data_IF_431368808286
#
_entry.id   IF_431368808286
#
_cell.length_a   1.000
_cell.length_b   1.000
_cell.length_c   1.000
_cell.angle_alpha   90.00
_cell.angle_beta   90.00
_cell.angle_gamma   90.00
#
_symmetry.space_group_name_H-M   'P 1'
#
loop_
_entity.id
_entity.type
_entity.pdbx_description
1 polymer ?
#
# COMPACT_ATOMS: atom_id res chain seq x y z
N UNK A 1 -18.76 -7.62 12.03
CA UNK A 1 -19.37 -6.03 11.90
C UNK A 1 -19.90 -6.17 11.04
N UNK A 2 -21.66 -5.39 11.26
CA UNK A 2 -22.69 -5.57 10.31
C UNK A 2 -22.25 -5.05 8.98
N UNK A 3 -22.83 -5.27 8.17
CA UNK A 3 -23.01 -4.21 6.59
C UNK A 3 -23.00 -3.04 7.37
N UNK A 4 -24.48 -2.08 8.44
CA UNK A 4 -24.48 -1.16 8.45
C UNK A 4 -23.00 -0.42 9.23
N UNK A 5 -22.57 -1.23 10.26
CA UNK A 5 -21.46 -0.61 10.89
C UNK A 5 -19.95 -0.37 10.13
N UNK A 6 -20.06 -1.09 8.88
CA UNK A 6 -19.20 -1.02 8.11
C UNK A 6 -19.40 0.22 7.07
N UNK A 7 -20.44 0.53 6.57
CA UNK A 7 -20.40 1.86 5.97
C UNK A 7 -20.88 3.03 6.86
N UNK A 8 -20.92 2.85 8.71
CA UNK A 8 -20.70 4.05 9.27
C UNK A 8 -19.41 4.46 8.94
N UNK A 9 -18.24 3.33 9.34
CA UNK A 9 -16.82 3.62 9.40
C UNK A 9 -16.47 4.11 8.13
N UNK A 10 -17.04 3.87 7.08
CA UNK A 10 -16.95 4.54 5.70
C UNK A 10 -17.20 5.88 5.65
N UNK A 11 -18.16 5.94 5.95
CA UNK A 11 -18.77 7.55 6.44
C UNK A 11 -18.11 8.68 7.02
N UNK A 12 -17.37 7.94 8.24
CA UNK A 12 -16.89 9.01 8.96
C UNK A 12 -15.28 8.98 8.28
N UNK A 13 -14.80 7.76 7.56
CA UNK A 13 -13.30 8.29 7.06
C UNK A 13 -13.30 9.30 5.68
N UNK A 14 -14.46 9.13 4.96
CA UNK A 14 -15.44 9.84 3.92
C UNK A 14 -15.73 11.31 4.53
N UNK A 15 -15.86 11.31 5.55
CA UNK A 15 -16.03 13.02 6.21
C UNK A 15 -14.51 13.47 6.65
N UNK A 16 -13.84 12.86 7.00
CA UNK A 16 -11.68 13.25 7.05
C UNK A 16 -11.40 13.71 5.93
N UNK A 17 -12.31 13.02 5.09
CA UNK A 17 -10.89 13.17 3.93
C UNK A 17 -12.05 13.95 2.61
N UNK A 18 -13.16 14.34 2.73
CA UNK A 18 -13.67 15.49 2.70
C UNK A 18 -13.16 16.64 3.30
N UNK A 19 -13.01 16.96 4.78
CA UNK A 19 -12.40 17.80 5.36
C UNK A 19 -10.81 18.59 4.43
N UNK A 20 -10.04 17.32 4.39
CA UNK A 20 -9.17 17.36 3.72
C UNK A 20 -8.97 17.80 2.18
N UNK A 21 -9.85 17.51 1.31
CA UNK A 21 -10.38 18.00 0.25
C UNK A 21 -10.75 19.33 0.17
N UNK A 22 -11.50 19.53 1.36
CA UNK A 22 -11.90 21.09 0.92
C UNK A 22 -10.40 22.36 1.45
N UNK A 23 -9.67 21.58 2.06
CA UNK A 23 -7.99 22.60 2.32
C UNK A 23 -6.94 22.09 1.01
N UNK A 24 -7.54 21.49 -0.26
CA UNK A 24 -7.05 21.27 -0.97
C UNK A 24 -5.83 20.39 -0.90
N UNK A 25 -6.23 19.37 0.07
CA UNK A 25 -4.66 18.51 0.79
C UNK A 25 -5.28 17.01 -0.50
N UNK A 26 -4.12 16.52 -1.28
CA UNK A 26 -4.28 15.33 -1.72
C UNK A 26 -3.75 13.89 -0.13
N UNK A 27 -4.40 12.76 -0.62
CA UNK A 27 -4.29 11.75 0.73
C UNK A 27 -3.91 10.60 0.15
N UNK A 28 -2.96 10.13 0.32
CA UNK A 28 -2.18 8.99 -0.08
C UNK A 28 -3.26 7.67 0.63
N UNK A 29 -4.10 7.06 0.06
CA UNK A 29 -4.47 5.97 1.03
C UNK A 29 -4.52 4.54 0.73
N UNK A 30 -4.26 3.78 1.68
CA UNK A 30 -4.13 2.81 1.81
C UNK A 30 -5.28 1.70 2.57
N UNK A 31 -6.53 1.14 2.33
CA UNK A 31 -7.55 0.62 2.78
C UNK A 31 -7.48 -0.48 3.61
N UNK A 32 -6.72 -1.51 2.95
CA UNK A 32 -6.03 -2.99 3.02
C UNK A 32 -4.58 -2.50 3.44
N UNK A 33 -4.34 -2.83 4.56
CA UNK A 33 -2.38 -2.75 4.53
C UNK A 33 -2.29 -3.77 4.32
N UNK A 34 -1.34 -4.43 3.47
CA UNK A 34 -0.78 -6.45 3.40
C UNK A 34 -2.00 -7.09 3.05
N UNK A 35 -2.40 -6.82 1.93
CA UNK A 35 -3.73 -7.35 1.11
C UNK A 35 -3.37 -8.86 1.09
N UNK A 36 -2.94 -9.42 1.36
CA UNK A 36 -2.54 -11.08 1.59
C UNK A 36 -2.17 -11.57 2.69
N UNK A 37 -1.65 -10.76 3.87
CA UNK A 37 -1.68 -11.30 5.18
C UNK A 37 -2.84 -12.14 6.32
N UNK A 38 -3.10 -13.25 5.68
CA UNK A 38 -4.13 -13.80 6.19
C UNK A 38 -4.19 -14.07 7.95
N UNK A 39 -3.30 -13.06 8.67
CA UNK A 39 -3.62 -12.72 10.03
C UNK A 39 -4.80 -11.64 10.18
N UNK A 40 -4.99 -10.94 8.88
CA UNK A 40 -5.46 -9.72 9.24
C UNK A 40 -6.81 -10.15 8.42
N UNK A 41 -8.54 -9.50 9.08
CA UNK A 41 -9.25 -10.23 9.08
C UNK A 41 -10.16 -9.59 7.54
N UNK A 42 -9.65 -8.98 7.07
CA UNK A 42 -10.12 -8.51 5.45
C UNK A 42 -8.81 -9.64 4.22
N UNK A 43 -8.05 -10.38 4.81
CA UNK A 43 -7.37 -11.13 4.08
C UNK A 43 -7.43 -12.62 4.43
N UNK A 44 -8.32 -12.68 5.36
CA UNK A 44 -8.35 -14.33 5.51
C UNK A 44 -9.11 -15.60 4.64
N UNK A 45 -9.94 -15.14 3.42
CA UNK A 45 -10.87 -15.40 2.61
C UNK A 45 -9.76 -15.17 1.07
N UNK A 46 -10.37 -16.07 0.25
CA UNK A 46 -10.20 -16.13 -1.45
C UNK A 46 -10.03 -14.52 -1.19
N UNK A 47 -8.60 -14.62 -2.55
CA UNK A 47 -7.71 -13.28 -3.32
C UNK A 47 -9.42 -12.21 -3.58
N UNK A 48 -9.90 -13.19 -4.38
CA UNK A 48 -11.27 -12.44 -5.22
C UNK A 48 -11.81 -11.51 -4.24
N UNK A 49 -12.05 -11.81 -2.96
CA UNK A 49 -13.30 -11.33 -1.78
C UNK A 49 -12.41 -9.68 -1.36
N UNK A 50 -10.89 -9.65 -1.42
CA UNK A 50 -10.47 -8.41 -0.54
C UNK A 50 -10.16 -7.37 -2.07
N UNK A 51 -10.16 -8.00 -3.34
CA UNK A 51 -10.30 -7.26 -4.39
C UNK A 51 -11.72 -7.10 -4.43
N UNK A 52 -12.96 -7.73 -4.53
CA UNK A 52 -13.81 -7.00 -4.51
C UNK A 52 -14.12 -6.22 -3.54
N UNK A 53 -13.53 -6.07 -2.24
CA UNK A 53 -13.85 -5.37 -1.38
C UNK A 53 -13.04 -3.96 -1.83
N UNK A 54 -11.89 -3.88 -2.17
CA UNK A 54 -11.09 -2.83 -2.49
C UNK A 54 -11.81 -1.94 -3.30
N UNK A 55 -12.00 -2.38 -4.12
CA UNK A 55 -13.33 -1.42 -5.53
C UNK A 55 -14.31 -1.34 -4.71
N UNK A 56 -14.97 -2.34 -3.88
CA UNK A 56 -16.03 -1.33 -3.46
C UNK A 56 -15.60 0.06 -2.39
N UNK A 57 -14.92 -0.05 -1.55
CA UNK A 57 -14.72 0.89 -1.10
C UNK A 57 -13.93 2.18 -1.95
N UNK A 58 -13.52 1.77 -2.94
CA UNK A 58 -12.90 2.50 -4.19
C UNK A 58 -13.98 3.51 -4.55
N UNK A 59 -15.10 2.81 -5.07
CA UNK A 59 -16.16 3.37 -5.94
C UNK A 59 -17.17 3.79 -4.68
N UNK A 60 -17.20 3.83 -3.76
CA UNK A 60 -17.76 4.55 -2.63
C UNK A 60 -17.24 5.68 -2.69
N UNK A 61 -15.89 5.97 -2.00
CA UNK A 61 -15.01 7.01 -1.89
C UNK A 61 -15.27 7.98 -3.15
N UNK A 62 -14.76 7.34 -4.00
CA UNK A 62 -14.81 8.22 -5.58
C UNK A 62 -16.18 8.57 -6.19
N UNK A 63 -16.78 7.49 -6.38
CA UNK A 63 -18.01 7.54 -7.03
C UNK A 63 -19.36 8.34 -5.97
N UNK A 64 -19.79 7.24 -4.93
CA UNK A 64 -20.90 7.91 -4.10
C UNK A 64 -20.52 9.29 -3.16
N UNK A 65 -19.39 9.83 -2.69
CA UNK A 65 -18.36 10.59 -1.70
C UNK A 65 -18.62 11.52 -2.52
N UNK A 66 -17.77 11.37 -3.75
CA UNK A 66 -17.03 12.46 -4.76
C UNK A 66 -15.94 13.29 -4.14
N UNK A 67 -14.95 11.92 -3.73
CA UNK A 67 -13.74 12.08 -3.24
C UNK A 67 -12.52 12.22 -4.67
N UNK A 68 -12.14 13.26 -4.75
CA UNK A 68 -11.08 13.22 -6.03
C UNK A 68 -10.00 13.40 -5.92
N UNK A 69 -9.98 14.19 -4.18
CA UNK A 69 -8.08 14.01 -3.76
C UNK A 69 -7.28 12.89 -3.32
N UNK A 70 -7.87 11.67 -3.26
CA UNK A 70 -7.30 10.27 -3.26
C UNK A 70 -6.55 10.40 -3.88
N UNK A 71 -5.27 9.29 -3.67
CA UNK A 71 -4.33 8.82 -4.56
C UNK A 71 -4.17 7.45 -3.91
N UNK A 72 -5.07 6.48 -4.38
CA UNK A 72 -5.52 4.86 -4.18
C UNK A 72 -4.02 4.13 -4.09
N UNK A 73 -3.51 3.45 -2.88
CA UNK A 73 -2.18 3.26 -2.78
C UNK A 73 -2.73 1.36 -2.28
N UNK A 74 -2.28 0.49 -3.37
CA UNK A 74 -2.21 -1.17 -3.13
C UNK A 74 -1.41 -1.76 -2.23
N UNK A 75 -1.32 -2.28 -1.42
CA UNK A 75 -0.27 -2.55 -0.63
C UNK A 75 0.00 -4.46 -0.05
N UNK A 76 0.65 -5.06 -0.22
CA UNK A 76 1.10 -6.41 -0.31
C UNK A 76 1.99 -6.68 1.01
N UNK A 77 2.21 -7.85 1.50
CA UNK A 77 2.85 -8.56 1.89
C UNK A 77 4.83 -8.98 1.33
N UNK A 78 5.52 -9.19 1.63
CA UNK A 78 6.70 -9.87 1.17
C UNK A 78 6.40 -10.91 0.68
N UNK A 79 5.66 -11.42 0.66
CA UNK A 79 5.70 -12.60 -0.07
C UNK A 79 5.44 -12.52 -1.83
N UNK A 80 5.69 -13.93 -2.15
CA UNK A 80 5.94 -14.41 -3.56
C UNK A 80 4.99 -14.29 -4.07
N UNK A 81 4.96 -13.41 -5.57
CA UNK A 81 3.31 -13.22 -6.15
C UNK A 81 2.16 -12.89 -6.02
N UNK A 82 2.34 -12.32 -4.47
CA UNK A 82 1.35 -11.38 -3.89
C UNK A 82 0.65 -10.20 -4.52
N UNK A 83 1.67 -9.26 -4.81
CA UNK A 83 1.26 -8.12 -5.26
C UNK A 83 0.39 -8.50 -6.67
N UNK A 84 0.44 -9.34 -7.96
CA UNK A 84 0.22 -9.96 -8.80
C UNK A 84 -1.37 -10.18 -9.17
N UNK A 85 -1.41 -11.16 -7.55
CA UNK A 85 -2.57 -12.03 -7.24
C UNK A 85 -4.13 -11.14 -6.77
N UNK A 86 -3.53 -10.77 -5.70
CA UNK A 86 -4.68 -9.59 -5.45
C UNK A 86 -4.90 -8.46 -5.47
N UNK A 87 -4.22 -8.01 -6.97
CA UNK A 87 -4.12 -6.81 -7.41
C UNK A 87 -5.97 -6.79 -7.84
N UNK A 88 -6.27 -5.19 -7.43
CA UNK A 88 -7.77 -4.36 -7.87
C UNK A 88 -8.01 -4.17 -8.97
N UNK A 89 -7.17 -3.90 -9.75
CA UNK A 89 -6.59 -3.88 -11.62
C UNK A 89 -6.50 -1.89 -11.68
N UNK A 90 -6.38 -1.61 -12.59
CA UNK A 90 -5.76 -0.68 -13.30
C UNK A 90 -6.28 0.48 -12.84
N UNK A 91 -7.78 0.74 -12.76
CA UNK A 91 -8.54 1.59 -12.89
C UNK A 91 -8.69 2.05 -10.92
N UNK A 92 -8.50 0.96 -10.36
CA UNK A 92 -8.83 1.36 -8.94
C UNK A 92 -7.24 1.62 -8.11
N UNK A 93 -6.37 1.56 -8.84
CA UNK A 93 -4.85 1.29 -7.65
C UNK A 93 -4.08 2.72 -8.69
N UNK A 94 -3.18 3.72 -7.82
CA UNK A 94 -2.81 4.82 -8.29
C UNK A 94 -1.15 4.03 -8.24
N UNK A 95 -0.49 3.62 -6.70
CA UNK A 95 0.45 3.32 -6.18
C UNK A 95 0.20 1.75 -5.84
N UNK A 96 1.68 0.91 -6.27
CA UNK A 96 1.97 -0.41 -6.43
C UNK A 96 2.81 -0.08 -4.80
N UNK A 97 2.13 -1.22 -3.83
CA UNK A 97 3.23 -1.06 -2.61
C UNK A 97 3.35 -2.44 -2.00
N UNK A 98 4.87 -2.65 -1.70
CA UNK A 98 5.34 -3.88 -1.01
C UNK A 98 5.52 -3.72 0.90
N UNK A 99 5.53 -4.66 1.15
CA UNK A 99 6.11 -4.50 2.77
C UNK A 99 7.73 -5.07 2.39
N UNK A 100 8.99 -4.31 3.03
CA UNK A 100 10.10 -5.11 3.01
C UNK A 100 10.74 -5.31 4.37
N UNK A 101 11.05 -6.24 5.05
CA UNK A 101 11.46 -6.32 6.38
C UNK A 101 12.96 -7.29 6.44
N UNK A 102 14.20 -6.98 6.92
CA UNK A 102 15.13 -7.58 7.47
C UNK A 102 16.30 -6.86 6.02
N UNK A 103 17.55 -7.87 5.78
CA UNK A 103 18.89 -7.41 5.24
C UNK A 103 18.48 -7.44 3.67
N UNK A 104 17.30 -8.66 3.25
CA UNK A 104 17.33 -8.70 1.59
C UNK A 104 16.79 -8.30 0.80
N UNK A 105 15.87 -6.45 1.56
CA UNK A 105 14.91 -5.90 0.49
C UNK A 105 14.92 -6.45 -1.01
N UNK A 106 13.77 -7.52 -0.91
CA UNK A 106 13.59 -8.03 -1.94
C UNK A 106 11.88 -7.45 -2.35
N UNK A 107 11.95 -6.89 -3.73
CA UNK A 107 10.59 -6.91 -4.22
C UNK A 107 10.59 -7.89 -5.21
N UNK A 108 10.42 -9.18 -4.71
CA UNK A 108 10.23 -10.43 -5.65
C UNK A 108 9.60 -9.71 -7.47
N UNK A 109 8.10 -8.90 -7.17
CA UNK A 109 7.69 -8.66 -8.44
C UNK A 109 7.95 -7.34 -8.62
N UNK A 110 9.08 -7.06 -9.16
CA UNK A 110 9.66 -5.23 -9.30
C UNK A 110 9.08 -5.33 -10.86
N UNK A 111 9.35 -6.03 -11.53
CA UNK A 111 9.79 -6.29 -13.16
C UNK A 111 8.13 -6.04 -13.69
N UNK A 112 7.35 -6.99 -13.32
CA UNK A 112 5.67 -6.73 -13.05
C UNK A 112 5.36 -5.08 -13.07
N UNK A 113 5.49 -4.81 -11.44
CA UNK A 113 4.71 -3.66 -11.00
C UNK A 113 5.58 -2.58 -12.19
N UNK A 114 7.38 -2.44 -12.82
CA UNK A 114 7.63 -1.92 -13.75
C UNK A 114 7.18 -1.51 -14.67
N UNK A 115 6.16 -3.01 -15.67
CA UNK A 115 5.55 -3.09 -16.73
C UNK A 115 4.15 -2.17 -16.11
N UNK A 116 3.37 -2.30 -15.04
CA UNK A 116 2.09 -1.53 -14.67
C UNK A 116 2.94 0.02 -14.60
N UNK A 117 3.84 0.48 -14.40
CA UNK A 117 4.59 1.78 -14.30
C UNK A 117 4.55 2.12 -15.71
N UNK A 118 4.69 1.52 -16.96
CA UNK A 118 4.96 1.81 -18.32
C UNK A 118 3.88 2.30 -19.02
N UNK A 119 2.62 0.88 -18.55
CA UNK A 119 1.15 0.96 -19.28
C UNK A 119 0.21 1.09 -18.78
N UNK A 120 0.15 1.62 -17.42
CA UNK A 120 -1.06 1.83 -16.80
C UNK A 120 -0.32 3.40 -15.68
N UNK A 121 0.79 3.96 -15.97
CA UNK A 121 0.95 4.92 -15.60
C UNK A 121 1.17 4.48 -13.48
N UNK A 122 1.54 3.10 -13.08
CA UNK A 122 1.77 3.57 -11.86
C UNK A 122 2.82 3.40 -11.08
N UNK A 123 2.83 4.67 -9.90
CA UNK A 123 3.98 4.57 -9.22
C UNK A 123 4.09 3.53 -8.15
N UNK A 124 5.77 3.03 -7.68
CA UNK A 124 6.35 1.65 -7.43
C UNK A 124 6.61 2.66 -5.95
N UNK A 125 6.63 1.98 -4.70
CA UNK A 125 7.13 2.59 -3.74
C UNK A 125 7.09 1.23 -2.67
N UNK A 126 7.62 1.51 -1.52
CA UNK A 126 7.74 0.44 -0.73
C UNK A 126 6.78 0.71 0.68
N UNK A 127 5.79 0.48 0.81
CA UNK A 127 4.77 0.49 1.49
C UNK A 127 4.72 0.56 3.19
N UNK A 128 6.26 -0.16 3.62
CA UNK A 128 6.83 -0.44 4.80
C UNK A 128 7.61 -1.16 4.44
N UNK A 129 8.51 -0.05 5.15
CA UNK A 129 10.34 -0.61 4.82
C UNK A 129 10.83 -0.58 6.08
N UNK A 130 11.08 -1.98 7.07
CA UNK A 130 11.53 -2.26 8.18
C UNK A 130 13.05 -3.12 7.98
N UNK A 131 13.61 -2.76 8.79
CA UNK A 131 14.68 -3.66 8.87
C UNK A 131 14.79 -4.47 10.47
N UNK A 132 14.29 -5.45 10.43
CA UNK A 132 13.98 -6.60 11.18
C UNK A 132 15.52 -7.35 12.07
N UNK A 133 15.60 -7.54 13.35
CA UNK A 133 16.44 -8.32 13.50
C UNK A 133 18.47 -8.24 13.64
N UNK A 134 18.56 -6.47 13.25
CA UNK A 134 19.93 -6.18 13.26
C UNK A 134 20.39 -4.66 14.76
N UNK A 135 20.97 -5.94 15.57
CA UNK A 135 21.89 -5.18 16.67
C UNK A 135 22.12 -3.80 17.10
N UNK A 136 22.18 -3.49 15.83
CA UNK A 136 23.09 -2.20 15.59
C UNK A 136 22.27 -1.24 15.16
N UNK A 137 21.99 -0.06 16.51
CA UNK A 137 20.83 1.13 16.68
C UNK A 137 21.72 2.18 15.57
N UNK A 138 23.39 2.03 15.06
CA UNK A 138 24.05 3.04 14.28
C UNK A 138 23.88 2.62 12.72
N UNK A 139 23.03 1.63 12.58
CA UNK A 139 23.04 1.38 10.95
C UNK A 139 22.95 2.84 9.78
N UNK A 140 24.39 2.53 9.50
CA UNK A 140 23.40 3.99 8.09
C UNK A 140 22.76 3.52 7.46
N UNK A 141 21.47 4.49 7.17
CA UNK A 141 20.57 4.26 6.05
C UNK A 141 20.99 4.53 4.89
N UNK A 142 22.35 4.92 4.51
CA UNK A 142 23.00 5.30 3.36
C UNK A 142 23.10 4.40 2.55
N UNK A 143 23.44 2.94 3.39
CA UNK A 143 23.52 1.64 2.40
C UNK A 143 22.68 1.01 1.86
N UNK A 144 21.03 1.18 2.50
CA UNK A 144 19.88 0.72 2.21
C UNK A 144 19.41 1.35 1.19
N UNK A 145 19.92 3.05 1.17
CA UNK A 145 19.30 3.83 0.17
C UNK A 145 19.95 3.48 -1.43
N UNK A 146 21.41 3.18 -1.21
CA UNK A 146 22.26 2.89 -2.17
C UNK A 146 21.82 1.45 -3.02
N UNK A 147 21.44 0.77 -2.12
CA UNK A 147 20.92 -0.32 -2.27
C UNK A 147 19.80 -0.63 -3.17
N UNK A 148 18.83 -0.01 -2.29
CA UNK A 148 17.26 0.60 -3.36
C UNK A 148 17.80 1.16 -4.62
N UNK A 149 18.60 2.00 -4.60
CA UNK A 149 19.01 3.44 -5.63
C UNK A 149 19.47 2.01 -6.90
N UNK A 150 20.42 1.07 -6.64
CA UNK A 150 20.97 0.64 -7.12
C UNK A 150 20.13 -0.77 -8.08
N UNK A 151 19.02 -1.14 -7.23
CA UNK A 151 18.32 -2.78 -7.25
C UNK A 151 16.77 -2.34 -8.13
N UNK A 152 16.54 -1.12 -8.16
CA UNK A 152 14.50 -0.54 -8.04
C UNK A 152 15.04 0.62 -8.69
N UNK A 153 15.79 1.02 -9.75
CA UNK A 153 15.51 2.69 -9.94
C UNK A 153 14.83 3.64 -10.23
N UNK A 154 13.07 2.37 -10.43
CA UNK A 154 12.10 2.98 -10.59
C UNK A 154 11.16 3.32 -9.70
N UNK A 155 11.44 2.52 -8.01
CA UNK A 155 10.83 3.33 -7.24
C UNK A 155 10.78 4.90 -6.92
N UNK A 156 9.79 5.01 -6.67
CA UNK A 156 9.62 6.66 -6.42
C UNK A 156 9.56 6.47 -4.99
N UNK A 157 9.53 6.04 -4.04
CA UNK A 157 9.78 6.09 -2.58
C UNK A 157 9.36 5.15 -1.65
N UNK A 158 9.84 5.49 -0.31
CA UNK A 158 9.14 4.53 0.84
C UNK A 158 8.77 4.85 1.95
N UNK A 159 8.39 4.06 2.87
CA UNK A 159 7.81 4.44 4.28
C UNK A 159 8.52 3.93 5.31
N UNK A 160 9.24 4.41 6.07
CA UNK A 160 10.12 3.45 7.35
C UNK A 160 9.16 3.26 8.25
N UNK A 161 9.16 1.75 8.51
CA UNK A 161 8.71 1.44 9.36
C UNK A 161 9.19 0.71 10.67
N UNK A 162 8.77 1.66 11.70
CA UNK A 162 9.67 1.83 13.07
C UNK A 162 9.52 0.06 14.23
N UNK A 163 10.34 -0.48 13.73
CA UNK A 163 10.15 -1.27 14.75
C UNK A 163 10.30 -1.33 16.49
N UNK A 164 9.04 -1.26 17.13
CA UNK A 164 9.35 -0.73 18.37
C UNK A 164 10.57 0.22 18.91
N UNK A 165 10.10 1.44 18.82
CA UNK A 165 11.03 2.25 19.59
C UNK A 165 12.28 1.93 19.57
N UNK A 166 13.30 1.69 18.90
CA UNK A 166 14.57 1.46 18.88
C UNK A 166 15.22 2.52 18.09
N UNK A 167 15.34 3.87 18.48
CA UNK A 167 15.85 4.67 17.82
C UNK A 167 17.33 4.96 18.60
#
# INVERSE_FOLDING_TARGET
>A
PTKHNFYQQMDRMAGNMQWLKNQRIPVIYTPFVESDDRNKWHAKEEPENIIKLYRLVHDYFTNDKGLDNIIWAYHTTANHGALEKYYPGDDYVDVLGKSAYGTGLNFSEYNWAVEKKKNAGKVIWWSELGIRGQSDPRRDCTDVLKKLEASYPELAGFVFWSDNGHY
#
